data_IF_731026523960
#
_entry.id   IF_731026523960
#
_cell.length_a   1.000
_cell.length_b   1.000
_cell.length_c   1.000
_cell.angle_alpha   90.00
_cell.angle_beta   90.00
_cell.angle_gamma   90.00
#
_symmetry.space_group_name_H-M   'P 1'
#
loop_
_entity.id
_entity.type
_entity.pdbx_description
1 polymer ?
#
# COMPACT_ATOMS: atom_id res chain seq x y z
N UNK A 1 5.46 -16.45 46.21
CA UNK A 1 4.26 -15.18 45.49
C UNK A 1 3.99 -14.80 44.22
N UNK A 2 3.84 -15.77 43.16
CA UNK A 2 3.74 -15.92 42.16
C UNK A 2 2.39 -15.98 41.26
N UNK A 3 1.82 -15.37 41.77
CA UNK A 3 0.56 -15.81 40.83
C UNK A 3 -0.44 -14.25 40.10
N UNK A 4 0.42 -13.53 39.56
CA UNK A 4 -0.18 -12.17 38.79
C UNK A 4 0.61 -12.45 37.34
N UNK A 5 1.15 -12.86 37.08
CA UNK A 5 1.47 -13.62 35.72
C UNK A 5 0.46 -14.17 34.57
N UNK A 6 -0.49 -14.90 35.32
CA UNK A 6 -1.27 -16.20 34.73
C UNK A 6 -2.77 -15.31 33.62
N UNK A 7 -3.08 -13.94 34.15
CA UNK A 7 -4.23 -13.27 33.40
C UNK A 7 -3.83 -12.46 32.67
N UNK A 8 -2.41 -12.09 32.49
CA UNK A 8 -1.61 -11.18 31.50
C UNK A 8 -1.20 -11.92 30.20
N UNK A 9 -1.43 -13.06 30.32
CA UNK A 9 -0.68 -14.44 29.00
C UNK A 9 -1.94 -14.23 29.27
N UNK A 10 -2.93 -14.71 29.24
CA UNK A 10 -4.20 -14.95 28.81
C UNK A 10 -5.03 -13.67 28.25
N UNK A 11 -4.62 -12.58 28.65
CA UNK A 11 -5.59 -11.60 27.75
C UNK A 11 -4.46 -11.32 26.36
N UNK A 12 -3.82 -11.61 26.33
CA UNK A 12 -2.62 -11.90 24.91
C UNK A 12 -3.20 -13.06 23.96
N UNK A 13 -3.36 -13.77 24.06
CA UNK A 13 -3.85 -14.79 23.35
C UNK A 13 -5.12 -14.91 23.26
N UNK A 14 -6.08 -13.91 23.40
CA UNK A 14 -7.70 -13.65 23.30
C UNK A 14 -7.75 -12.60 22.62
N UNK A 15 -6.38 -11.47 22.26
CA UNK A 15 -6.07 -10.80 21.13
C UNK A 15 -5.92 -11.01 19.69
N UNK A 16 -5.14 -11.96 20.08
CA UNK A 16 -5.00 -12.92 18.73
C UNK A 16 -5.67 -13.89 18.06
N UNK A 17 -6.48 -14.32 18.28
CA UNK A 17 -7.32 -14.97 17.90
C UNK A 17 -8.58 -14.46 17.13
N UNK A 18 -8.81 -13.45 17.02
CA UNK A 18 -9.70 -12.28 16.76
C UNK A 18 -9.80 -11.88 15.48
N UNK A 19 -8.11 -11.85 14.88
CA UNK A 19 -7.71 -10.79 13.51
C UNK A 19 -8.35 -12.00 12.46
N UNK A 20 -9.63 -11.54 11.34
CA UNK A 20 -9.90 -12.23 10.60
C UNK A 20 -8.43 -11.40 9.30
N UNK A 21 -8.11 -12.54 8.63
CA UNK A 21 -7.21 -12.53 7.55
C UNK A 21 -8.13 -11.25 6.69
N UNK A 22 -8.76 -11.16 6.28
CA UNK A 22 -9.36 -10.50 5.27
C UNK A 22 -9.50 -8.96 5.82
N UNK A 23 -9.21 -8.62 7.13
CA UNK A 23 -9.58 -7.06 7.49
C UNK A 23 -7.90 -6.31 6.98
N UNK A 24 -7.28 -7.31 6.63
CA UNK A 24 -5.78 -6.92 6.31
C UNK A 24 -6.09 -6.47 4.90
N UNK A 25 -6.65 -6.76 4.04
CA UNK A 25 -6.48 -6.63 2.53
C UNK A 25 -7.62 -5.48 2.01
N UNK A 26 -7.03 -4.84 1.10
CA UNK A 26 -7.99 -4.10 -0.07
C UNK A 26 -8.50 -5.48 -1.31
N UNK A 27 -9.90 -5.31 -1.58
CA UNK A 27 -10.24 -5.61 -2.79
C UNK A 27 -9.80 -5.05 -3.77
N UNK A 28 -9.69 -5.84 -4.99
CA UNK A 28 -8.91 -5.45 -6.22
C UNK A 28 -9.73 -3.88 -6.36
N UNK A 29 -10.66 -3.33 -6.47
CA UNK A 29 -11.47 -2.43 -6.67
C UNK A 29 -10.84 -1.25 -5.89
N UNK A 30 -11.03 -1.62 -4.54
CA UNK A 30 -10.58 -0.57 -3.79
C UNK A 30 -8.59 -0.22 -3.86
N UNK A 31 -7.95 -0.97 -4.10
CA UNK A 31 -6.70 -1.06 -4.24
C UNK A 31 -6.35 0.02 -5.34
N UNK A 32 -6.84 -0.54 -6.58
CA UNK A 32 -6.92 -0.14 -7.69
C UNK A 32 -7.11 1.54 -7.93
N UNK A 33 -8.03 1.91 -7.38
CA UNK A 33 -8.91 3.55 -7.13
C UNK A 33 -7.93 4.27 -6.48
N UNK A 34 -7.58 4.11 -4.97
CA UNK A 34 -6.62 4.55 -4.66
C UNK A 34 -5.13 4.67 -5.22
N UNK A 35 -4.58 3.55 -5.72
CA UNK A 35 -3.08 3.70 -6.20
C UNK A 35 -3.45 4.58 -7.45
N UNK A 36 -4.15 4.62 -8.50
CA UNK A 36 -4.95 5.36 -9.92
C UNK A 36 -4.86 6.88 -9.13
N UNK A 37 -5.71 7.03 -8.24
CA UNK A 37 -5.79 8.55 -7.26
C UNK A 37 -4.30 8.75 -6.80
N UNK A 38 -4.00 8.66 -6.31
CA UNK A 38 -2.29 8.42 -5.71
C UNK A 38 -1.59 9.08 -7.07
N UNK A 39 -1.39 8.02 -8.14
CA UNK A 39 -0.50 8.11 -9.11
C UNK A 39 -0.90 9.59 -10.29
N UNK A 40 -2.34 9.66 -10.24
CA UNK A 40 -3.29 10.61 -10.88
C UNK A 40 -2.72 12.25 -10.26
N UNK A 41 -3.03 12.33 -8.99
CA UNK A 41 -2.28 13.52 -7.87
C UNK A 41 -1.22 14.00 -7.96
N UNK A 42 -0.22 13.14 -8.28
CA UNK A 42 1.18 13.31 -8.57
C UNK A 42 1.37 13.50 -10.14
N UNK A 43 0.95 13.50 -10.59
CA UNK A 43 0.52 13.47 -12.18
C UNK A 43 0.74 15.46 -11.86
N UNK A 44 -0.63 15.65 -11.63
CA UNK A 44 -0.82 16.82 -11.04
C UNK A 44 0.26 17.64 -10.73
N UNK A 45 0.42 17.48 -9.42
CA UNK A 45 1.53 18.06 -9.24
C UNK A 45 2.79 18.41 -9.24
N UNK A 46 3.37 17.43 -10.25
CA UNK A 46 4.61 17.41 -11.44
C UNK A 46 4.19 18.02 -12.39
N UNK A 47 3.16 18.26 -13.06
CA UNK A 47 2.75 18.68 -14.44
C UNK A 47 2.85 17.54 -15.57
N UNK A 48 2.83 16.12 -14.77
CA UNK A 48 2.91 14.96 -15.80
C UNK A 48 1.46 14.75 -16.51
N UNK A 49 1.90 13.37 -17.28
CA UNK A 49 0.14 12.60 -17.49
C UNK A 49 1.04 11.02 -18.22
N UNK A 50 1.28 10.51 -16.50
CA UNK A 50 2.11 9.36 -16.71
C UNK A 50 1.33 8.48 -16.16
N UNK A 51 0.04 7.60 -17.30
CA UNK A 51 -0.81 6.70 -16.59
C UNK A 51 -0.13 5.44 -16.25
N UNK A 52 -1.00 4.83 -15.54
CA UNK A 52 -0.58 3.33 -15.25
C UNK A 52 -1.03 2.76 -16.37
N UNK A 53 -0.02 1.41 -16.90
CA UNK A 53 -0.54 0.57 -17.78
C UNK A 53 -0.30 -0.57 -17.24
N UNK A 54 -0.70 -1.10 -15.87
CA UNK A 54 -1.07 -2.28 -15.30
C UNK A 54 -1.29 -2.40 -13.82
N UNK A 55 -2.59 -3.12 -13.70
CA UNK A 55 -3.03 -3.34 -12.45
C UNK A 55 -3.25 -4.92 -12.04
N UNK A 56 -2.64 -5.24 -11.30
CA UNK A 56 -3.17 -6.93 -10.99
C UNK A 56 -4.32 -7.55 -10.28
N UNK A 57 -4.92 -8.30 -11.00
CA UNK A 57 -6.10 -8.62 -10.43
C UNK A 57 -5.91 -9.22 -8.82
N UNK A 58 -6.63 -9.28 -8.16
CA UNK A 58 -6.22 -10.00 -6.88
C UNK A 58 -6.75 -8.90 -5.42
N UNK A 59 -6.72 -9.50 -4.45
CA UNK A 59 -6.57 -8.35 -3.22
C UNK A 59 -5.27 -7.93 -3.04
N UNK A 60 -4.92 -7.09 -2.48
CA UNK A 60 -3.29 -6.17 -1.71
C UNK A 60 -3.77 -6.06 -0.34
N UNK A 61 -3.02 -6.48 0.42
CA UNK A 61 -2.18 -6.23 1.42
C UNK A 61 -2.80 -4.50 1.93
N UNK A 62 -3.34 -4.05 2.88
CA UNK A 62 -3.50 -2.65 3.16
C UNK A 62 -2.67 -1.99 3.01
N UNK A 63 -1.29 -2.77 4.34
CA UNK A 63 -0.33 -2.23 4.13
C UNK A 63 0.90 -1.67 2.92
N UNK A 64 0.83 -2.68 2.16
CA UNK A 64 1.69 -2.75 1.30
C UNK A 64 0.85 -1.62 -0.13
N UNK A 65 -0.30 -1.34 0.04
CA UNK A 65 -1.63 -0.51 -0.63
C UNK A 65 -0.72 0.99 -0.36
N UNK A 66 -0.73 1.12 0.93
CA UNK A 66 -1.13 2.58 1.98
C UNK A 66 0.95 2.81 1.78
N UNK A 67 1.95 1.94 1.56
CA UNK A 67 3.29 2.24 1.54
C UNK A 67 3.52 2.77 0.40
N UNK A 68 2.62 1.97 -0.54
CA UNK A 68 3.14 2.12 -1.91
C UNK A 68 2.51 3.72 -2.57
N UNK A 69 1.53 4.15 -1.75
CA UNK A 69 0.89 5.57 -1.80
C UNK A 69 1.59 6.62 -1.29
N UNK A 70 2.39 6.35 0.01
CA UNK A 70 2.97 7.03 0.47
C UNK A 70 4.48 7.27 -0.12
N UNK A 71 4.60 6.46 -0.81
CA UNK A 71 6.00 6.37 -1.45
C UNK A 71 6.20 7.08 -3.04
N UNK A 72 4.72 7.37 -3.71
CA UNK A 72 4.21 8.18 -4.87
C UNK A 72 4.30 9.42 -4.33
N UNK A 73 3.77 9.55 -2.92
CA UNK A 73 3.71 10.66 -2.44
C UNK A 73 5.13 11.76 -2.41
N UNK A 74 5.96 10.84 -1.61
CA UNK A 74 7.20 11.24 -1.19
C UNK A 74 8.23 10.96 -2.37
N UNK A 75 7.83 10.89 -3.71
CA UNK A 75 8.74 10.79 -4.94
C UNK A 75 9.16 12.55 -5.63
N UNK A 76 10.47 12.47 -5.42
CA UNK A 76 10.73 13.82 -6.28
C UNK A 76 10.34 14.23 -7.36
N UNK A 77 9.50 15.23 -7.68
CA UNK A 77 8.99 15.57 -9.37
C UNK A 77 10.02 15.65 -10.28
N UNK A 78 11.61 15.63 -10.38
CA UNK A 78 12.71 15.51 -11.20
C UNK A 78 12.70 14.23 -10.98
N UNK A 79 12.30 13.26 -10.17
CA UNK A 79 12.56 11.58 -10.96
C UNK A 79 11.52 11.44 -11.17
N UNK A 80 10.56 11.55 -10.55
CA UNK A 80 9.30 11.33 -11.50
C UNK A 80 8.96 11.51 -12.82
N UNK A 81 9.57 12.83 -13.21
CA UNK A 81 9.36 13.15 -14.92
C UNK A 81 10.51 12.39 -15.49
N UNK A 82 11.62 11.80 -15.17
CA UNK A 82 12.40 12.09 -15.95
C UNK A 82 13.16 10.83 -15.97
N UNK A 83 12.58 10.00 -14.68
CA UNK A 83 13.14 8.34 -15.11
C UNK A 83 11.97 7.80 -16.22
N UNK A 84 12.29 6.74 -16.46
CA UNK A 84 12.06 5.74 -17.55
C UNK A 84 10.86 5.02 -16.97
N UNK A 85 10.79 4.49 -15.73
CA UNK A 85 10.24 4.15 -14.93
C UNK A 85 10.17 4.28 -13.51
N UNK A 86 9.36 5.55 -12.63
CA UNK A 86 9.43 6.13 -11.70
C UNK A 86 8.62 5.15 -10.49
N UNK A 87 7.50 4.15 -10.99
CA UNK A 87 7.27 3.41 -10.21
C UNK A 87 8.43 2.56 -8.64
N UNK A 88 8.04 3.47 -7.26
CA UNK A 88 8.55 3.05 -6.21
C UNK A 88 8.87 1.85 -5.92
N UNK A 89 9.55 1.11 -5.52
CA UNK A 89 10.05 -0.40 -5.24
C UNK A 89 8.56 -0.99 -4.37
N UNK A 90 7.96 -0.21 -3.53
CA UNK A 90 6.83 -0.76 -2.65
C UNK A 90 6.14 -1.00 -3.72
N UNK A 91 5.45 -0.32 -4.83
CA UNK A 91 4.97 -0.42 -5.50
C UNK A 91 4.46 -1.77 -6.83
N UNK A 92 6.24 -1.98 -6.91
CA UNK A 92 6.56 -2.99 -7.79
C UNK A 92 6.12 -4.39 -7.03
N UNK A 93 6.39 -3.74 -5.88
CA UNK A 93 5.77 -5.72 -4.85
C UNK A 93 4.19 -5.99 -5.09
N UNK A 94 3.58 -5.18 -5.42
CA UNK A 94 2.07 -5.26 -5.72
C UNK A 94 1.74 -5.90 -7.49
N UNK A 95 2.92 -5.73 -8.01
CA UNK A 95 3.40 -5.43 -9.49
C UNK A 95 2.56 -4.39 -10.36
N UNK A 96 2.72 -2.80 -9.75
CA UNK A 96 2.11 -2.04 -10.35
C UNK A 96 3.21 -1.37 -11.44
N UNK A 97 2.92 -0.58 -12.22
CA UNK A 97 3.57 -0.24 -13.74
C UNK A 97 3.26 0.81 -13.94
N UNK A 98 3.87 2.09 -14.78
CA UNK A 98 3.80 3.35 -14.74
C UNK A 98 4.31 3.53 -16.73
N UNK A 99 3.28 4.36 -17.48
CA UNK A 99 4.32 4.08 -18.55
C UNK A 99 4.91 5.90 -18.50
#
# INVERSE_FOLDING_TARGET
MSQKLFPLFLICFIIVACAKPDDDFYSFEESASKLLFAYGAKDAECGSARGITHLVPGRSRKKDVDNCILSVAAEECSFWIQAGDPVPFTCKAIEYRLK
#
